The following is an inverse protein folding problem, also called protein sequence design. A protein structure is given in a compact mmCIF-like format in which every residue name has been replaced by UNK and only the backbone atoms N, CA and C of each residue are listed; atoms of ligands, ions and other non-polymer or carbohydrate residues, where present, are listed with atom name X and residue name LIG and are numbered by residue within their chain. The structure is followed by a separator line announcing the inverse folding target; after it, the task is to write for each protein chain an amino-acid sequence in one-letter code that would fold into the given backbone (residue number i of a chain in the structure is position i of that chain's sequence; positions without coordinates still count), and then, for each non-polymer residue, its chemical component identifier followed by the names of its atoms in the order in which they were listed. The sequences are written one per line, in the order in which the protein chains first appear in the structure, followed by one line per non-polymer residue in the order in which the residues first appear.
data_IF_669240963083
#
_entry.id   IF_669240963083
#
_cell.length_a   1.000
_cell.length_b   1.000
_cell.length_c   1.000
_cell.angle_alpha   90.00
_cell.angle_beta   90.00
_cell.angle_gamma   90.00
#
_symmetry.space_group_name_H-M   'P 1'
#
loop_
_entity.id
_entity.type
_entity.pdbx_description
1 polymer ?
#
# COMPACT_ATOMS: atom_id res chain seq x y z
N UNK A 1 10.84 4.89 14.59
CA UNK A 1 10.38 5.25 13.38
C UNK A 1 11.66 6.20 12.16
N UNK A 2 12.41 5.58 11.45
CA UNK A 2 13.52 6.94 11.34
C UNK A 2 12.48 7.06 9.92
N UNK A 3 12.67 8.68 10.29
CA UNK A 3 12.66 10.08 9.23
C UNK A 3 13.30 9.81 8.12
N UNK A 4 12.57 9.23 6.94
CA UNK A 4 13.84 9.45 5.45
C UNK A 4 13.12 11.06 4.75
N UNK A 5 14.32 11.65 4.98
CA UNK A 5 14.84 12.82 4.09
C UNK A 5 14.07 12.48 2.36
N UNK A 6 13.44 13.28 2.03
CA UNK A 6 12.93 13.12 0.42
C UNK A 6 13.51 14.80 0.32
N UNK A 7 14.26 14.18 -1.12
CA UNK A 7 14.56 15.98 -1.60
C UNK A 7 13.47 17.25 -1.84
N UNK A 8 13.22 18.92 -1.97
CA UNK A 8 12.22 19.59 -2.18
C UNK A 8 11.67 19.03 -3.54
N UNK A 9 12.69 18.78 -4.33
CA UNK A 9 12.13 18.34 -5.92
C UNK A 9 11.91 17.06 -6.18
N UNK A 10 12.33 15.93 -5.03
CA UNK A 10 11.26 14.88 -5.32
C UNK A 10 10.11 15.18 -4.63
N UNK A 11 9.51 15.83 -3.90
CA UNK A 11 8.49 15.77 -3.17
C UNK A 11 7.36 16.52 -3.85
N UNK A 12 8.57 17.65 -4.61
CA UNK A 12 7.54 18.38 -5.52
C UNK A 12 6.20 17.76 -6.91
N UNK A 13 7.96 16.89 -7.29
CA UNK A 13 7.41 15.72 -8.47
C UNK A 13 6.05 14.94 -7.86
N UNK A 14 6.30 14.22 -6.23
CA UNK A 14 5.13 13.38 -5.56
C UNK A 14 3.62 14.18 -5.73
N UNK A 15 3.56 15.62 -5.22
CA UNK A 15 2.68 16.44 -5.19
C UNK A 15 2.04 16.36 -6.26
N UNK A 16 2.64 16.97 -7.82
CA UNK A 16 2.17 16.86 -8.97
C UNK A 16 1.27 15.52 -9.62
N UNK A 17 2.04 14.08 -9.05
CA UNK A 17 1.61 12.83 -9.54
C UNK A 17 0.67 12.32 -9.01
N UNK A 18 0.81 13.16 -7.51
CA UNK A 18 -0.53 12.66 -6.43
C UNK A 18 -1.87 13.40 -7.09
N UNK A 19 -1.72 14.54 -7.25
CA UNK A 19 -2.80 15.30 -7.60
C UNK A 19 -3.21 14.51 -9.56
N UNK A 20 -2.81 14.53 -10.54
CA UNK A 20 -2.67 13.45 -11.75
C UNK A 20 -3.21 12.11 -11.77
N UNK A 21 -3.14 11.09 -10.33
CA UNK A 21 -3.44 10.06 -10.20
C UNK A 21 -4.19 9.53 -8.90
N UNK A 22 -4.93 10.64 -8.44
CA UNK A 22 -5.90 10.98 -7.35
C UNK A 22 -5.58 9.99 -6.25
N UNK A 23 -4.10 10.10 -5.58
CA UNK A 23 -3.47 9.62 -4.42
C UNK A 23 -3.06 10.33 -3.58
N UNK A 24 -2.91 10.24 -2.45
CA UNK A 24 -1.91 10.57 -1.51
C UNK A 24 -0.48 10.82 -1.75
N UNK A 25 0.42 11.65 -1.11
CA UNK A 25 1.38 12.20 -1.61
C UNK A 25 2.51 10.92 -0.92
N UNK A 26 1.69 10.38 0.59
CA UNK A 26 2.43 9.06 1.15
C UNK A 26 2.20 7.78 0.17
N UNK A 27 1.16 7.97 -0.34
CA UNK A 27 0.74 6.86 -0.75
C UNK A 27 1.56 6.50 -2.29
N UNK A 28 1.79 7.54 -3.27
CA UNK A 28 2.88 7.55 -4.17
C UNK A 28 4.37 7.23 -4.10
N UNK A 29 4.49 8.01 -2.93
CA UNK A 29 5.97 7.52 -2.30
C UNK A 29 5.81 6.38 -2.07
N UNK A 30 5.31 5.68 -1.39
CA UNK A 30 5.35 4.11 -0.96
C UNK A 30 4.99 3.27 -1.98
N UNK A 31 4.01 3.95 -3.00
CA UNK A 31 4.17 3.14 -4.44
C UNK A 31 5.68 3.04 -5.13
N UNK A 32 6.43 3.78 -5.27
CA UNK A 32 7.53 4.20 -5.71
C UNK A 32 8.62 3.51 -5.09
N UNK A 33 8.92 3.19 -3.69
CA UNK A 33 9.38 2.26 -2.63
C UNK A 33 8.84 0.68 -2.94
N UNK A 34 8.07 0.51 -2.97
CA UNK A 34 7.14 -0.95 -3.33
C UNK A 34 8.27 -1.31 -4.74
N UNK A 35 7.74 -0.76 -6.11
CA UNK A 35 8.52 -0.85 -6.63
C UNK A 35 9.86 -0.94 -6.97
N UNK A 36 10.65 0.18 -6.51
CA UNK A 36 12.18 -0.57 -6.43
C UNK A 36 13.17 -1.63 -5.77
N UNK A 37 12.03 -1.69 -4.44
CA UNK A 37 12.27 -3.08 -3.98
C UNK A 37 12.09 -4.31 -4.85
N UNK A 38 10.38 -4.26 -5.47
CA UNK A 38 10.50 -5.55 -6.44
C UNK A 38 11.44 -5.78 -7.42
N UNK A 39 11.69 -4.16 -7.92
CA UNK A 39 12.84 -4.42 -9.13
C UNK A 39 14.12 -4.83 -8.48
N UNK A 40 14.62 -4.12 -7.52
CA UNK A 40 16.00 -4.70 -7.13
C UNK A 40 15.97 -6.36 -7.28
N UNK A 41 14.97 -6.73 -6.38
CA UNK A 41 14.85 -8.44 -5.96
C UNK A 41 14.68 -9.07 -7.36
N UNK A 42 13.92 -8.75 -8.18
CA UNK A 42 13.77 -9.27 -9.51
C UNK A 42 14.08 -8.61 -10.81
N UNK A 43 15.40 -8.81 -10.82
CA UNK A 43 16.31 -7.40 -12.07
C UNK A 43 15.61 -7.85 -13.50
N UNK A 44 15.37 -9.01 -13.80
CA UNK A 44 14.79 -9.14 -15.07
C UNK A 44 12.95 -9.16 -15.12
N UNK A 45 12.26 -8.47 -14.63
CA UNK A 45 11.08 -8.68 -14.47
C UNK A 45 10.75 -7.33 -15.00
N UNK A 46 10.11 -6.80 -16.00
CA UNK A 46 9.34 -5.71 -16.44
C UNK A 46 8.32 -5.13 -15.94
N UNK A 47 8.52 -3.49 -15.84
CA UNK A 47 7.49 -2.67 -14.80
C UNK A 47 6.03 -3.02 -15.00
N UNK A 48 5.74 -3.60 -16.44
CA UNK A 48 4.22 -3.94 -16.23
C UNK A 48 3.73 -5.08 -15.77
N UNK A 49 4.89 -5.98 -15.71
CA UNK A 49 5.15 -7.64 -14.61
C UNK A 49 4.89 -7.19 -13.07
N UNK A 50 6.00 -6.38 -12.42
CA UNK A 50 5.81 -5.54 -11.20
C UNK A 50 4.29 -4.98 -10.82
N UNK A 51 3.88 -4.77 -12.29
CA UNK A 51 2.54 -3.52 -11.96
C UNK A 51 1.10 -4.55 -11.29
N UNK A 52 1.53 -5.93 -12.31
CA UNK A 52 0.87 -6.83 -12.43
C UNK A 52 0.48 -7.41 -11.01
N UNK A 53 1.90 -7.87 -10.20
CA UNK A 53 2.37 -8.65 -8.85
C UNK A 53 1.44 -7.63 -7.81
N UNK A 54 1.73 -6.67 -8.22
CA UNK A 54 1.39 -4.93 -6.72
C UNK A 54 -0.62 -5.16 -7.11
N UNK A 55 -0.33 -5.51 -8.29
CA UNK A 55 -2.70 -5.20 -8.05
C UNK A 55 -2.83 -6.74 -7.84
N UNK A 56 -2.34 -8.04 -7.63
CA UNK A 56 -2.93 -8.91 -7.50
C UNK A 56 -2.74 -8.94 -6.45
N UNK A 57 -1.61 -8.94 -5.63
CA UNK A 57 -1.22 -8.70 -4.00
C UNK A 57 -2.15 -7.54 -3.10
N UNK A 58 -2.70 -6.54 -4.12
CA UNK A 58 -3.80 -5.82 -3.55
C UNK A 58 -5.30 -6.01 -3.41
N UNK A 59 -5.66 -7.58 -4.62
CA UNK A 59 -6.55 -8.07 -4.64
C UNK A 59 -6.87 -8.99 -3.51
N UNK A 60 -5.89 -9.70 -3.47
CA UNK A 60 -5.38 -10.98 -2.18
C UNK A 60 -5.43 -10.67 -0.53
N UNK A 61 -5.57 -9.17 -0.76
CA UNK A 61 -5.91 -8.80 0.70
C UNK A 61 -7.43 -9.40 1.54
N UNK A 62 -7.17 -9.02 2.92
CA UNK A 62 -8.13 -9.71 3.70
C UNK A 62 -10.11 -9.57 3.18
N UNK A 63 -10.59 -10.61 2.41
CA UNK A 63 -11.75 -10.45 1.88
C UNK A 63 -12.69 -9.98 2.83
N UNK A 64 -13.51 -8.83 2.41
CA UNK A 64 -14.54 -8.14 3.18
C UNK A 64 -15.59 -9.64 4.08
N UNK A 65 -15.39 -10.41 3.11
CA UNK A 65 -16.09 -11.53 3.96
C UNK A 65 -15.41 -12.25 5.13
N UNK A 66 -13.55 -11.74 5.20
CA UNK A 66 -12.95 -12.34 6.33
C UNK A 66 -13.12 -11.78 7.52
N UNK A 67 -13.47 -10.27 6.95
CA UNK A 67 -13.53 -9.60 8.54
C UNK A 67 -14.94 -9.67 8.65
N UNK A 68 -16.16 -9.74 8.08
CA UNK A 68 -16.94 -10.34 8.72
C UNK A 68 -17.29 -11.31 9.15
N UNK A 69 -16.40 -12.79 9.07
CA UNK A 69 -15.99 -13.91 10.12
C UNK A 69 -16.10 -13.33 11.58
N UNK A 70 -15.45 -12.17 11.73
CA UNK A 70 -14.70 -12.05 13.22
C UNK A 70 -15.12 -11.58 14.04
N UNK A 71 -16.60 -11.03 14.21
CA UNK A 71 -17.03 -10.25 15.45
C UNK A 71 -17.55 -11.33 16.26
N UNK A 72 -16.40 -11.04 17.46
CA UNK A 72 -17.21 -12.37 18.36
C UNK A 72 -18.37 -11.62 19.55
N UNK A 73 -19.56 -12.24 19.26
CA UNK A 73 -20.32 -11.84 20.05
C UNK A 73 -20.18 -12.07 21.65
N UNK A 74 -19.96 -10.43 22.00
CA UNK A 74 -19.66 -10.32 23.22
C UNK A 74 -21.03 -11.20 24.38
N UNK A 75 -20.31 -12.30 24.90
CA UNK A 75 -21.49 -12.36 25.71
C UNK A 75 -21.52 -11.89 26.92
N UNK A 76 -22.51 -10.99 27.12
CA UNK A 76 -22.58 -9.90 28.48
C UNK A 76 -23.32 -11.44 29.59
N UNK A 77 -21.73 -11.68 30.12
CA UNK A 77 -22.27 -11.60 31.96
C UNK A 77 -22.59 -10.02 32.57
N UNK A 78 -24.08 -10.53 32.96
CA UNK A 78 -24.64 -9.43 33.26
C UNK A 78 -24.85 -10.83 35.00
N UNK A 79 -24.42 -10.04 35.76
CA UNK A 79 -24.31 -10.68 37.05
C UNK A 79 -25.58 -10.09 38.10
N UNK A 80 -26.36 -10.26 38.93
CA UNK A 80 -26.82 -9.98 39.67
C UNK A 80 -27.34 -10.90 40.64
#
# INVERSE_FOLDING_TARGET
MGIVKISDQMHENLRVASGALSRSINAQAEHWLRIGMLAETNPDLRYSDICQMLLRAAQDGPSLADAVATTPIAQRRHHA
#
